data_IF_044134716578
#
_entry.id   IF_044134716578
#
_cell.length_a   1.000
_cell.length_b   1.000
_cell.length_c   1.000
_cell.angle_alpha   90.00
_cell.angle_beta   90.00
_cell.angle_gamma   90.00
#
_symmetry.space_group_name_H-M   'P 1'
#
loop_
_entity.id
_entity.type
_entity.pdbx_description
1 polymer ?
#
# COMPACT_ATOMS: atom_id res chain seq x y z
N UNK A 1 15.75 17.05 -42.34
CA UNK A 1 15.00 18.04 -40.96
C UNK A 1 15.88 17.13 -39.80
N UNK A 2 16.83 17.44 -38.80
CA UNK A 2 16.98 17.14 -37.51
C UNK A 2 15.85 17.74 -36.53
N UNK A 3 15.72 16.18 -35.83
CA UNK A 3 14.71 15.80 -34.79
C UNK A 3 15.11 16.60 -33.81
N UNK A 4 14.73 17.45 -33.15
CA UNK A 4 15.03 18.24 -31.83
C UNK A 4 14.35 17.67 -30.62
N UNK A 5 14.44 17.08 -30.38
CA UNK A 5 14.12 16.00 -28.91
C UNK A 5 14.19 17.18 -27.51
N UNK A 6 13.32 18.44 -27.55
CA UNK A 6 12.93 18.82 -26.32
C UNK A 6 12.22 18.34 -25.71
N UNK A 7 12.99 17.83 -24.30
CA UNK A 7 12.65 17.41 -22.91
C UNK A 7 12.54 18.78 -21.84
N UNK A 8 11.70 19.18 -21.97
CA UNK A 8 10.87 20.17 -20.64
C UNK A 8 10.02 19.06 -19.87
N UNK A 9 9.83 19.43 -18.71
CA UNK A 9 9.12 18.51 -17.63
C UNK A 9 8.70 20.18 -16.97
N UNK A 10 7.48 20.21 -17.47
CA UNK A 10 6.48 21.13 -16.73
C UNK A 10 5.57 20.57 -15.81
N UNK A 11 5.71 21.28 -14.77
CA UNK A 11 4.66 21.18 -13.07
C UNK A 11 3.73 22.47 -13.23
N UNK A 12 2.79 22.12 -13.29
CA UNK A 12 1.99 23.34 -12.70
C UNK A 12 2.05 23.97 -11.23
N UNK A 13 2.92 25.06 -10.97
CA UNK A 13 2.77 25.69 -9.51
C UNK A 13 1.67 26.26 -9.37
N UNK A 14 0.65 25.90 -8.74
CA UNK A 14 -0.39 26.59 -7.91
C UNK A 14 0.13 26.87 -6.83
N UNK A 15 1.11 28.22 -6.30
CA UNK A 15 1.32 28.74 -4.83
C UNK A 15 0.17 29.50 -4.50
N UNK A 16 -0.11 29.14 -2.97
CA UNK A 16 -1.28 30.27 -2.28
C UNK A 16 -0.51 30.27 -0.92
N UNK A 17 0.24 31.38 -0.52
CA UNK A 17 0.38 31.39 1.00
C UNK A 17 0.18 31.28 2.31
N UNK A 18 -0.06 30.41 3.18
CA UNK A 18 -0.52 30.39 4.48
C UNK A 18 -1.46 31.54 5.19
N UNK A 19 -2.48 30.94 6.23
CA UNK A 19 -2.92 31.72 7.20
C UNK A 19 -2.77 31.07 8.99
N UNK A 20 -2.79 31.32 9.61
CA UNK A 20 -2.17 30.82 10.91
C UNK A 20 -3.67 30.40 11.66
N UNK A 21 -4.08 29.36 11.79
CA UNK A 21 -5.01 28.69 12.66
C UNK A 21 -3.71 28.18 13.88
N UNK A 22 -4.55 28.62 14.78
CA UNK A 22 -4.46 27.93 16.32
C UNK A 22 -5.59 26.62 16.50
N UNK A 23 -4.31 25.41 16.56
CA UNK A 23 -5.22 23.99 17.32
C UNK A 23 -4.64 24.09 18.54
N UNK A 24 -5.62 24.13 19.69
CA UNK A 24 -5.78 24.17 20.63
C UNK A 24 -6.30 22.34 21.45
N UNK A 25 -4.63 21.45 20.94
CA UNK A 25 -4.69 20.11 21.57
C UNK A 25 -4.03 18.97 21.54
N UNK A 26 -3.19 19.67 22.73
CA UNK A 26 -2.57 18.57 23.31
C UNK A 26 -1.73 18.70 24.75
N UNK A 27 -2.22 18.38 25.77
CA UNK A 27 -1.04 18.85 26.92
C UNK A 27 -1.24 18.04 28.08
N UNK A 28 -1.95 16.54 28.52
CA UNK A 28 -1.67 15.77 29.23
C UNK A 28 -1.49 14.48 29.30
N UNK A 29 0.05 13.90 29.38
CA UNK A 29 0.62 13.31 29.11
C UNK A 29 1.87 13.09 30.12
N UNK A 30 1.98 13.72 31.01
CA UNK A 30 3.47 13.38 31.74
C UNK A 30 3.30 13.67 33.38
N UNK A 31 3.23 12.53 34.01
CA UNK A 31 3.11 12.26 35.55
C UNK A 31 2.25 11.29 36.46
N UNK A 32 2.44 10.48 37.19
CA UNK A 32 3.51 9.84 37.67
C UNK A 32 3.37 8.46 38.24
N UNK A 33 4.36 7.15 38.13
CA UNK A 33 4.62 6.41 38.69
C UNK A 33 5.52 6.94 40.37
N UNK A 34 4.87 6.83 41.59
CA UNK A 34 5.20 6.10 42.23
C UNK A 34 4.94 5.83 43.78
N UNK A 35 5.02 4.42 44.61
CA UNK A 35 5.35 4.03 45.72
C UNK A 35 4.24 4.59 46.50
N UNK A 36 3.99 3.32 47.37
CA UNK A 36 4.59 2.28 48.10
C UNK A 36 3.64 2.11 49.61
N UNK A 37 3.51 0.73 49.40
CA UNK A 37 3.68 -0.26 51.22
C UNK A 37 2.36 0.32 51.53
N UNK A 38 1.49 -0.58 52.32
CA UNK A 38 2.14 -1.74 53.40
C UNK A 38 0.84 -2.20 54.00
N UNK A 39 0.90 -3.34 54.72
CA UNK A 39 1.16 -4.64 55.02
C UNK A 39 0.71 -5.54 56.11
N UNK A 40 -0.15 -7.39 55.62
CA UNK A 40 0.07 -8.15 56.84
C UNK A 40 -1.80 -8.35 56.46
N UNK A 41 -1.74 -9.77 56.08
CA UNK A 41 -1.53 -11.22 56.54
C UNK A 41 -1.96 -12.17 57.19
N UNK A 42 -2.77 -12.83 56.81
CA UNK A 42 -3.15 -13.77 58.15
C UNK A 42 -4.48 -14.89 57.38
N UNK A 43 -4.29 -15.95 57.65
CA UNK A 43 -4.53 -17.36 57.37
C UNK A 43 -4.79 -18.08 58.65
N UNK A 44 -5.68 -18.86 58.76
CA UNK A 44 -5.76 -20.64 58.66
C UNK A 44 -7.35 -20.97 59.59
N UNK A 45 -7.77 -22.00 58.78
CA UNK A 45 -8.23 -23.43 59.44
C UNK A 45 -8.89 -23.14 60.77
N UNK A 46 -9.98 -23.85 61.17
CA UNK A 46 -10.40 -25.87 60.61
C UNK A 46 -11.71 -26.02 61.31
N UNK A 47 -12.24 -26.84 60.46
CA UNK A 47 -13.71 -27.58 61.05
C UNK A 47 -15.06 -26.95 61.22
N UNK A 48 -16.09 -27.88 61.26
CA UNK A 48 -16.49 -29.57 60.56
C UNK A 48 -17.84 -29.99 60.97
N UNK A 49 -18.21 -31.09 60.48
CA UNK A 49 -19.13 -31.53 59.51
C UNK A 49 -20.11 -31.54 60.74
N UNK A 50 -21.46 -31.44 60.19
CA UNK A 50 -22.66 -32.61 59.66
C UNK A 50 -23.98 -32.50 59.15
N UNK A 51 -23.56 -33.37 58.14
CA UNK A 51 -25.18 -33.77 57.07
C UNK A 51 -26.30 -33.85 58.24
N UNK A 52 -27.93 -32.94 58.02
CA UNK A 52 -28.30 -33.41 56.61
C UNK A 52 -29.55 -32.38 56.54
N UNK A 53 -30.78 -31.92 55.93
CA UNK A 53 -31.93 -33.18 55.34
C UNK A 53 -32.41 -32.03 54.25
N UNK A 54 -33.78 -32.76 53.26
CA UNK A 54 -34.52 -32.41 52.28
C UNK A 54 -34.44 -30.83 51.54
N UNK A 55 -34.40 -31.51 50.48
CA UNK A 55 -34.54 -30.29 49.19
C UNK A 55 -35.83 -29.37 49.04
N UNK A 56 -35.65 -28.31 49.15
CA UNK A 56 -36.56 -27.17 48.53
C UNK A 56 -36.13 -26.77 47.60
N UNK A 57 -37.11 -26.42 46.33
CA UNK A 57 -36.19 -26.24 45.06
C UNK A 57 -36.16 -24.60 44.51
N UNK A 58 -36.42 -23.74 45.55
CA UNK A 58 -36.78 -22.41 45.24
C UNK A 58 -35.26 -21.40 46.25
N UNK A 59 -34.19 -22.17 45.99
CA UNK A 59 -33.05 -21.08 47.37
C UNK A 59 -31.88 -20.63 46.14
N UNK A 60 -31.69 -21.45 44.74
CA UNK A 60 -30.78 -21.12 44.26
C UNK A 60 -29.89 -19.86 43.67
N UNK A 61 -31.00 -19.33 43.18
CA UNK A 61 -30.61 -17.60 42.64
C UNK A 61 -30.28 -16.75 43.27
N UNK A 62 -30.41 -16.55 44.57
CA UNK A 62 -30.30 -15.57 45.47
C UNK A 62 -28.58 -15.96 45.84
N UNK A 63 -28.36 -16.87 46.16
CA UNK A 63 -26.96 -17.48 46.73
C UNK A 63 -25.63 -17.10 45.67
N UNK A 64 -26.29 -17.16 44.16
CA UNK A 64 -25.83 -17.07 42.88
C UNK A 64 -25.47 -15.70 42.40
N UNK A 65 -26.64 -14.49 42.88
CA UNK A 65 -26.50 -13.34 42.36
C UNK A 65 -25.77 -12.33 43.75
N UNK A 66 -25.41 -13.18 44.77
CA UNK A 66 -25.02 -12.53 45.60
C UNK A 66 -23.67 -12.99 45.40
N UNK A 67 -22.73 -14.23 44.76
CA UNK A 67 -22.02 -14.33 44.61
C UNK A 67 -20.85 -13.26 42.79
N UNK A 68 -22.00 -12.95 42.56
CA UNK A 68 -21.97 -12.53 41.10
C UNK A 68 -22.25 -10.70 41.36
N UNK A 69 -22.73 -10.16 41.98
CA UNK A 69 -22.85 -8.84 43.32
C UNK A 69 -21.40 -8.63 43.57
N UNK A 70 -20.58 -9.38 45.22
CA UNK A 70 -19.35 -9.29 44.94
C UNK A 70 -18.27 -9.40 44.41
N UNK A 71 -18.87 -10.45 42.96
CA UNK A 71 -17.38 -10.37 42.09
C UNK A 71 -17.32 -8.55 41.16
N UNK A 72 -18.41 -8.20 40.95
CA UNK A 72 -18.61 -7.10 40.15
C UNK A 72 -18.05 -5.87 41.07
N UNK A 73 -18.47 -5.66 42.40
CA UNK A 73 -18.09 -4.67 43.47
C UNK A 73 -16.40 -5.01 43.34
N UNK A 74 -15.81 -5.93 43.20
CA UNK A 74 -13.89 -5.79 43.32
C UNK A 74 -13.72 -5.73 41.51
N UNK A 75 -14.33 -5.53 40.47
CA UNK A 75 -14.38 -5.55 39.23
C UNK A 75 -13.90 -4.15 38.85
N UNK A 76 -12.73 -4.08 38.61
CA UNK A 76 -12.15 -2.51 37.37
C UNK A 76 -13.32 -2.19 36.22
N UNK A 77 -14.20 -2.54 36.18
CA UNK A 77 -15.38 -2.50 35.53
C UNK A 77 -16.45 -1.35 36.03
N UNK A 78 -16.17 0.05 35.64
CA UNK A 78 -17.18 0.88 36.02
C UNK A 78 -18.26 1.21 36.01
N UNK A 79 -19.40 1.50 36.24
CA UNK A 79 -20.58 1.01 36.34
C UNK A 79 -21.58 -0.54 36.30
N UNK A 80 -20.52 -1.47 36.44
CA UNK A 80 -21.06 -3.14 36.74
C UNK A 80 -21.60 -3.14 38.47
N UNK A 81 -21.31 -2.41 39.30
CA UNK A 81 -21.35 -2.14 40.83
C UNK A 81 -22.44 -2.20 41.12
N UNK A 82 -23.01 -0.66 40.10
CA UNK A 82 -24.05 -0.12 40.22
C UNK A 82 -25.34 -0.82 39.75
N UNK A 83 -24.95 -1.90 38.74
CA UNK A 83 -25.86 -2.70 37.91
C UNK A 83 -26.40 -4.08 39.22
N UNK A 84 -25.35 -4.48 39.75
CA UNK A 84 -25.39 -5.54 40.64
C UNK A 84 -25.34 -4.76 42.34
N UNK A 85 -25.81 -4.15 42.69
CA UNK A 85 -26.26 -3.66 44.22
C UNK A 85 -26.74 -4.81 44.63
N UNK A 86 -26.68 -5.04 45.52
CA UNK A 86 -27.43 -6.04 46.76
C UNK A 86 -28.85 -5.76 47.48
N UNK A 87 -29.12 -4.49 46.37
CA UNK A 87 -31.24 -4.06 46.91
C UNK A 87 -32.06 -5.37 46.56
N UNK A 88 -32.98 -5.72 47.34
CA UNK A 88 -33.60 -6.76 47.66
C UNK A 88 -34.93 -6.53 46.88
N UNK A 89 -34.98 -5.47 46.08
CA UNK A 89 -36.08 -4.85 45.36
C UNK A 89 -35.71 -3.94 43.90
N UNK A 90 -35.68 -4.25 42.86
CA UNK A 90 -35.50 -3.52 41.45
C UNK A 90 -35.50 -2.23 41.89
N UNK A 91 -34.76 -1.61 41.56
CA UNK A 91 -34.62 -0.24 41.67
C UNK A 91 -35.11 0.37 40.28
N UNK A 92 -35.43 1.79 40.04
CA UNK A 92 -35.39 2.33 39.47
C UNK A 92 -33.82 2.98 38.44
N UNK A 93 -33.37 3.28 39.51
CA UNK A 93 -31.64 3.74 39.53
C UNK A 93 -30.24 2.53 39.26
N UNK A 94 -31.11 1.41 39.42
CA UNK A 94 -30.48 0.33 38.79
C UNK A 94 -30.48 0.16 37.21
N UNK A 95 -31.66 -0.29 36.96
CA UNK A 95 -32.17 0.12 35.84
C UNK A 95 -31.58 1.34 34.74
N UNK A 96 -31.73 2.55 35.61
CA UNK A 96 -30.97 3.81 34.57
C UNK A 96 -29.44 3.37 34.17
N UNK A 97 -28.53 2.93 35.49
CA UNK A 97 -27.42 2.60 35.20
C UNK A 97 -27.13 1.87 34.43
N UNK A 98 -27.85 0.83 34.42
CA UNK A 98 -27.72 -0.64 33.38
C UNK A 98 -27.97 0.00 32.11
N UNK A 99 -28.87 1.11 31.93
CA UNK A 99 -29.20 1.29 30.33
C UNK A 99 -27.89 2.45 29.75
N UNK A 100 -27.49 3.03 30.67
CA UNK A 100 -26.20 3.88 30.41
C UNK A 100 -25.25 3.71 29.97
N UNK A 101 -24.98 2.49 31.19
CA UNK A 101 -23.64 1.50 30.87
C UNK A 101 -23.74 0.59 29.73
N UNK A 102 -24.87 -0.46 28.95
CA UNK A 102 -25.32 -0.53 28.03
C UNK A 102 -24.98 0.22 26.62
N UNK A 103 -25.40 1.41 26.55
CA UNK A 103 -25.25 2.59 26.08
C UNK A 103 -23.95 2.85 25.55
N UNK A 104 -22.97 3.12 26.78
CA UNK A 104 -21.21 2.99 26.75
C UNK A 104 -20.74 2.21 26.29
N UNK A 105 -20.91 0.63 26.61
CA UNK A 105 -20.22 -0.35 25.90
C UNK A 105 -20.49 -0.65 24.39
N UNK A 106 -21.98 -0.48 24.03
CA UNK A 106 -22.31 -0.37 22.86
C UNK A 106 -21.71 0.70 21.62
N UNK A 107 -21.79 2.15 22.49
CA UNK A 107 -21.02 2.74 22.27
C UNK A 107 -19.53 2.98 21.49
N UNK A 108 -18.70 1.94 22.65
CA UNK A 108 -17.29 1.49 22.73
C UNK A 108 -17.08 0.65 21.77
N UNK A 109 -18.21 -0.67 21.58
CA UNK A 109 -17.93 -1.60 20.60
C UNK A 109 -18.12 -1.45 18.87
N UNK A 110 -19.14 -0.13 18.73
CA UNK A 110 -18.85 0.34 18.02
C UNK A 110 -18.05 1.35 17.15
N UNK A 111 -17.55 1.87 17.98
CA UNK A 111 -15.77 2.39 17.65
C UNK A 111 -14.94 1.96 17.70
N UNK A 112 -14.49 0.61 18.24
CA UNK A 112 -13.79 -0.09 18.24
C UNK A 112 -13.66 -1.22 16.72
N UNK A 113 -14.82 -1.25 16.61
CA UNK A 113 -15.62 -2.40 14.85
C UNK A 113 -14.83 -1.24 13.90
N UNK A 114 -15.22 0.52 13.85
CA UNK A 114 -14.81 0.69 13.20
C UNK A 114 -13.54 1.56 12.93
N UNK A 115 -12.90 1.18 13.86
CA UNK A 115 -11.77 1.75 14.20
C UNK A 115 -10.78 -0.03 13.45
N UNK A 116 -11.38 -0.50 13.78
CA UNK A 116 -10.39 -1.71 12.97
C UNK A 116 -11.01 -2.11 11.83
N UNK A 117 -12.12 -1.75 11.69
CA UNK A 117 -12.58 -1.91 9.95
C UNK A 117 -11.69 -0.72 9.28
N UNK A 118 -11.20 0.09 9.28
CA UNK A 118 -10.23 0.88 9.06
C UNK A 118 -9.11 0.80 9.01
N UNK A 119 -8.21 0.65 10.31
CA UNK A 119 -6.58 -0.35 10.04
C UNK A 119 -7.21 -1.41 8.88
N UNK A 120 -7.84 -2.10 8.59
CA UNK A 120 -7.73 -3.25 7.90
C UNK A 120 -8.38 -2.94 6.56
N UNK A 121 -8.46 -1.61 6.42
CA UNK A 121 -8.68 -0.85 5.30
C UNK A 121 -7.06 -0.67 5.07
N UNK A 122 -6.11 -0.13 5.15
CA UNK A 122 -4.55 0.15 4.52
C UNK A 122 -4.69 1.34 3.97
N UNK A 123 -5.68 1.94 4.70
CA UNK A 123 -4.98 3.56 3.94
C UNK A 123 -4.18 4.59 3.99
N UNK A 124 -3.38 4.37 2.99
CA UNK A 124 -2.25 5.10 3.49
C UNK A 124 -1.88 6.68 2.76
N UNK A 125 -1.27 7.48 3.73
CA UNK A 125 -1.34 9.48 2.86
C UNK A 125 -0.10 8.63 2.51
N UNK A 126 0.54 9.67 1.22
CA UNK A 126 1.73 10.24 0.51
C UNK A 126 1.93 11.40 1.02
N UNK A 127 3.01 12.47 1.50
CA UNK A 127 3.84 12.83 1.41
C UNK A 127 4.58 13.56 0.42
N UNK A 128 4.56 14.31 -0.38
CA UNK A 128 5.43 14.90 -1.28
C UNK A 128 6.32 16.61 -0.96
N UNK A 129 7.45 16.11 -0.95
CA UNK A 129 8.74 17.24 -0.94
C UNK A 129 9.60 17.31 -1.72
N UNK A 130 9.87 18.64 -2.06
CA UNK A 130 10.50 18.90 -3.54
C UNK A 130 12.40 19.28 -2.74
N UNK A 131 13.17 18.66 -2.93
CA UNK A 131 14.42 19.02 -2.53
C UNK A 131 15.69 18.65 -3.43
N UNK A 132 16.06 20.65 -3.86
CA UNK A 132 17.36 20.99 -4.40
C UNK A 132 18.64 19.62 -4.02
N UNK A 133 19.26 18.85 -5.29
CA UNK A 133 20.28 18.12 -4.72
C UNK A 133 21.30 18.87 -6.06
N UNK A 134 22.44 19.33 -5.22
CA UNK A 134 23.71 19.45 -6.35
C UNK A 134 24.25 18.62 -7.25
N UNK A 135 24.25 17.58 -6.90
CA UNK A 135 24.58 16.48 -7.83
C UNK A 135 23.33 15.29 -7.86
N UNK A 136 22.61 15.39 -9.56
CA UNK A 136 21.77 14.32 -9.67
C UNK A 136 22.31 12.87 -10.57
N UNK A 137 21.77 11.33 -10.46
CA UNK A 137 21.86 10.95 -11.09
C UNK A 137 21.24 10.91 -12.82
N UNK A 138 21.83 10.92 -13.67
CA UNK A 138 21.40 11.28 -15.36
C UNK A 138 20.56 10.53 -15.49
N UNK A 139 19.43 10.15 -16.02
CA UNK A 139 18.70 8.85 -16.50
C UNK A 139 18.88 7.91 -18.15
N UNK A 140 18.35 7.16 -17.43
CA UNK A 140 18.89 6.19 -19.23
C UNK A 140 17.94 6.81 -19.83
N UNK A 141 18.30 7.20 -21.21
CA UNK A 141 17.82 7.80 -21.98
C UNK A 141 17.54 6.73 -23.61
N UNK A 142 16.45 6.10 -23.25
CA UNK A 142 15.88 5.21 -24.44
C UNK A 142 15.21 5.65 -25.95
N UNK A 143 15.77 5.29 -26.39
CA UNK A 143 14.95 5.66 -28.16
C UNK A 143 15.25 4.78 -28.89
N UNK A 144 14.36 4.88 -30.02
CA UNK A 144 13.30 4.41 -30.83
C UNK A 144 13.79 5.30 -32.67
N UNK A 145 14.55 4.30 -33.14
CA UNK A 145 13.75 5.17 -34.73
C UNK A 145 11.84 4.70 -34.95
N UNK A 146 11.23 6.01 -35.50
CA UNK A 146 9.93 5.43 -35.50
C UNK A 146 9.64 4.14 -36.59
N UNK A 147 10.97 4.17 -37.88
CA UNK A 147 10.74 3.30 -38.76
C UNK A 147 11.36 1.92 -38.08
N UNK A 148 11.12 1.01 -38.09
CA UNK A 148 11.38 -0.33 -37.65
C UNK A 148 12.33 -0.69 -38.08
N UNK A 149 12.52 -0.90 -39.95
CA UNK A 149 12.90 -1.32 -40.91
C UNK A 149 13.95 -0.32 -41.68
N UNK A 150 15.17 -0.74 -41.83
CA UNK A 150 15.86 0.06 -42.96
C UNK A 150 15.26 -0.53 -44.35
N UNK A 151 14.23 -0.13 -45.38
CA UNK A 151 13.85 -0.43 -46.75
C UNK A 151 15.41 -1.15 -47.76
N UNK A 152 16.49 0.10 -47.50
CA UNK A 152 17.65 -0.69 -48.38
C UNK A 152 18.38 -1.82 -47.65
N UNK A 153 17.81 -2.47 -46.39
CA UNK A 153 18.29 -3.97 -46.05
C UNK A 153 17.27 -4.89 -46.45
N UNK A 154 16.21 -4.33 -47.07
CA UNK A 154 15.34 -5.72 -47.04
C UNK A 154 15.26 -6.35 -48.53
N UNK A 155 15.36 -7.96 -48.27
CA UNK A 155 15.96 -8.62 -49.87
C UNK A 155 14.01 -9.25 -50.36
N UNK A 156 14.44 -9.86 -51.48
CA UNK A 156 13.29 -10.00 -51.81
C UNK A 156 12.32 -11.62 -51.29
N UNK A 157 13.31 -12.51 -50.39
CA UNK A 157 12.77 -13.56 -49.94
C UNK A 157 12.01 -12.69 -48.44
N UNK A 158 12.90 -11.31 -47.96
CA UNK A 158 12.22 -10.54 -46.73
C UNK A 158 10.79 -10.45 -47.03
N UNK A 159 10.54 -9.83 -48.36
CA UNK A 159 8.96 -9.86 -48.92
C UNK A 159 8.30 -10.79 -49.00
N UNK A 160 8.72 -11.74 -49.12
CA UNK A 160 7.80 -13.36 -49.53
C UNK A 160 7.03 -13.39 -48.19
N UNK A 161 7.94 -13.38 -46.84
CA UNK A 161 7.28 -13.88 -45.78
C UNK A 161 6.90 -12.78 -44.81
N UNK A 162 7.70 -11.32 -45.16
CA UNK A 162 6.85 -10.29 -44.16
C UNK A 162 6.25 -9.26 -44.66
N UNK A 163 5.88 -9.48 -46.44
CA UNK A 163 5.41 -8.32 -47.16
C UNK A 163 3.58 -7.75 -46.49
N UNK A 164 3.04 -8.48 -46.02
CA UNK A 164 1.70 -8.32 -45.88
C UNK A 164 1.70 -7.44 -44.31
N UNK A 165 2.98 -7.92 -43.48
CA UNK A 165 2.80 -6.56 -42.13
C UNK A 165 3.80 -5.86 -42.45
N UNK A 166 4.38 -5.60 -43.91
CA UNK A 166 5.10 -4.46 -44.19
C UNK A 166 4.53 -3.34 -44.46
N UNK A 167 2.83 -4.08 -45.00
CA UNK A 167 2.10 -3.19 -46.04
C UNK A 167 2.39 -3.32 -47.47
N UNK A 168 3.00 -4.25 -47.65
CA UNK A 168 2.94 -4.86 -49.00
C UNK A 168 2.14 -5.93 -49.23
N UNK A 169 1.53 -6.09 -50.56
CA UNK A 169 0.41 -7.06 -51.55
C UNK A 169 0.81 -7.80 -52.56
N UNK A 170 0.57 -8.76 -52.70
CA UNK A 170 1.59 -9.79 -53.94
C UNK A 170 1.29 -9.29 -55.19
N UNK A 171 0.94 -7.99 -55.36
CA UNK A 171 0.52 -7.37 -56.81
C UNK A 171 1.53 -6.34 -56.55
N UNK A 172 1.89 -5.88 -55.27
CA UNK A 172 2.79 -4.47 -55.69
C UNK A 172 4.35 -4.33 -55.73
N UNK A 173 4.57 -3.55 -56.88
CA UNK A 173 6.00 -3.76 -57.53
C UNK A 173 6.82 -3.25 -55.60
N UNK A 174 8.06 -3.77 -55.43
CA UNK A 174 8.59 -2.83 -53.99
C UNK A 174 8.35 -1.44 -54.10
N UNK A 175 8.91 -0.86 -55.80
CA UNK A 175 8.99 0.96 -55.59
C UNK A 175 10.34 0.86 -54.80
N UNK A 176 11.30 0.44 -54.36
CA UNK A 176 12.27 0.46 -53.38
C UNK A 176 13.54 -0.56 -54.11
N UNK A 177 14.46 -0.40 -54.21
CA UNK A 177 15.92 -1.49 -54.82
C UNK A 177 16.07 -2.00 -53.50
N UNK A 178 15.69 -3.32 -53.88
CA UNK A 178 15.90 -4.46 -52.87
C UNK A 178 17.30 -4.71 -52.37
N UNK A 179 17.58 -5.03 -51.22
CA UNK A 179 18.90 -5.60 -51.00
C UNK A 179 18.93 -7.26 -51.25
N UNK A 180 20.62 -7.24 -51.61
CA UNK A 180 21.23 -8.36 -51.68
C UNK A 180 20.71 -10.07 -51.35
N UNK A 181 19.79 -10.94 -51.64
CA UNK A 181 19.95 -12.41 -50.29
C UNK A 181 20.70 -12.21 -49.52
N UNK A 182 20.50 -12.15 -48.14
CA UNK A 182 21.04 -12.53 -47.04
C UNK A 182 21.84 -13.90 -47.41
N UNK A 183 23.05 -14.34 -47.12
CA UNK A 183 23.53 -15.56 -47.09
C UNK A 183 23.09 -16.49 -45.85
N UNK A 184 22.01 -16.80 -45.99
CA UNK A 184 21.39 -17.98 -44.47
C UNK A 184 22.18 -19.46 -44.48
N UNK A 185 22.79 -19.79 -45.27
CA UNK A 185 23.12 -20.91 -45.32
C UNK A 185 22.60 -21.98 -45.42
N UNK A 186 21.21 -22.72 -46.00
CA UNK A 186 20.39 -23.40 -45.93
C UNK A 186 19.15 -23.00 -44.76
N UNK A 187 19.76 -21.81 -43.78
CA UNK A 187 18.40 -22.14 -42.64
C UNK A 187 17.43 -21.04 -43.48
N UNK A 188 16.01 -21.40 -42.32
CA UNK A 188 14.96 -21.15 -42.86
C UNK A 188 14.83 -19.08 -42.65
N UNK A 189 13.87 -18.55 -42.99
CA UNK A 189 13.34 -17.05 -42.44
C UNK A 189 13.35 -17.06 -40.93
N UNK A 190 14.26 -16.03 -40.16
CA UNK A 190 14.08 -16.40 -38.99
C UNK A 190 13.82 -14.39 -39.18
N UNK A 191 12.84 -14.02 -37.56
CA UNK A 191 12.48 -13.10 -37.05
C UNK A 191 13.35 -12.04 -36.97
N UNK A 192 14.92 -13.06 -35.96
CA UNK A 192 15.47 -12.27 -35.48
C UNK A 192 16.82 -12.16 -36.26
N UNK A 193 16.98 -12.69 -37.81
CA UNK A 193 18.18 -12.48 -38.33
C UNK A 193 17.32 -11.62 -38.92
N UNK A 194 16.33 -10.66 -39.44
CA UNK A 194 15.32 -10.31 -40.13
C UNK A 194 15.56 -8.77 -39.41
N UNK A 195 14.75 -8.75 -38.42
CA UNK A 195 15.42 -7.50 -37.66
C UNK A 195 16.55 -7.31 -37.21
N UNK A 196 17.71 -8.06 -36.63
CA UNK A 196 18.77 -7.79 -36.49
C UNK A 196 19.50 -7.23 -37.59
N UNK A 197 19.55 -7.79 -39.08
CA UNK A 197 19.94 -7.12 -40.25
C UNK A 197 19.35 -5.69 -40.71
N UNK A 198 17.75 -5.75 -40.31
CA UNK A 198 17.11 -4.67 -40.88
C UNK A 198 16.92 -3.64 -39.86
N UNK A 199 16.96 -3.37 -39.00
CA UNK A 199 16.70 -2.57 -38.04
C UNK A 199 17.76 -1.73 -37.95
N UNK A 200 17.49 -0.44 -37.69
CA UNK A 200 18.49 0.91 -37.74
C UNK A 200 19.93 0.88 -36.45
N UNK A 201 20.88 0.82 -37.05
CA UNK A 201 22.40 1.05 -36.30
C UNK A 201 22.29 2.59 -35.74
N UNK A 202 22.95 2.64 -34.55
CA UNK A 202 23.30 3.69 -33.87
C UNK A 202 24.29 4.38 -34.44
N UNK A 203 24.87 3.73 -35.01
CA UNK A 203 26.49 4.29 -36.02
C UNK A 203 25.97 5.05 -37.46
N UNK A 204 24.62 4.65 -37.68
CA UNK A 204 24.19 5.41 -38.92
C UNK A 204 23.28 6.76 -38.67
N UNK A 205 22.61 6.48 -37.31
CA UNK A 205 22.29 7.68 -36.65
C UNK A 205 22.41 8.84 -35.52
N UNK A 206 23.51 8.40 -35.48
CA UNK A 206 24.33 9.64 -34.47
C UNK A 206 25.17 10.21 -34.96
N UNK A 207 24.96 11.21 -35.23
CA UNK A 207 25.81 12.73 -36.11
C UNK A 207 26.55 13.16 -35.46
N UNK A 208 26.30 13.32 -33.57
CA UNK A 208 27.12 13.88 -32.68
C UNK A 208 26.11 13.37 -31.52
N UNK A 209 27.21 13.71 -30.73
CA UNK A 209 26.65 13.38 -28.69
C UNK A 209 27.58 14.08 -28.38
N UNK A 210 27.01 14.73 -27.08
CA UNK A 210 27.52 15.44 -26.17
C UNK A 210 26.87 15.26 -25.04
N UNK A 211 28.08 15.13 -23.87
CA UNK A 211 27.37 15.08 -22.25
C UNK A 211 28.32 15.69 -21.71
N UNK A 212 27.54 16.73 -20.79
CA UNK A 212 28.18 18.01 -19.81
C UNK A 212 29.47 18.49 -20.59
N UNK A 213 29.74 18.38 -21.39
CA UNK A 213 30.66 19.24 -22.29
C UNK A 213 31.92 18.34 -23.24
N UNK A 214 31.74 16.73 -22.84
CA UNK A 214 32.01 15.40 -23.61
C UNK A 214 31.56 15.08 -24.78
N UNK A 215 32.57 14.86 -25.40
CA UNK A 215 31.70 14.13 -26.81
C UNK A 215 31.67 12.35 -26.37
N UNK A 216 30.60 12.01 -27.14
CA UNK A 216 30.45 10.78 -26.83
C UNK A 216 30.41 10.06 -28.63
N UNK A 217 30.44 8.65 -28.46
CA UNK A 217 30.08 7.75 -29.79
C UNK A 217 29.42 6.73 -29.16
N UNK A 218 28.91 6.07 -30.13
CA UNK A 218 27.97 5.07 -30.79
C UNK A 218 28.38 3.94 -29.51
N UNK A 219 29.55 3.90 -28.85
CA UNK A 219 29.91 2.99 -27.99
C UNK A 219 29.42 3.45 -26.67
N UNK A 220 28.83 4.13 -26.38
CA UNK A 220 28.12 4.86 -25.11
C UNK A 220 26.27 4.41 -25.08
N UNK A 221 26.29 3.85 -26.45
CA UNK A 221 24.82 3.44 -26.21
C UNK A 221 24.97 1.81 -25.90
N UNK A 222 23.36 1.70 -25.58
CA UNK A 222 23.54 -0.30 -25.27
C UNK A 222 22.24 -0.24 -26.45
N UNK A 223 22.23 -1.53 -26.43
CA UNK A 223 20.95 -2.37 -27.88
C UNK A 223 20.22 -2.70 -26.62
N UNK A 224 18.74 -2.54 -27.21
CA UNK A 224 18.25 -3.27 -26.20
C UNK A 224 17.44 -4.41 -27.13
N UNK A 225 16.96 -5.39 -27.12
CA UNK A 225 16.57 -6.59 -27.20
C UNK A 225 15.43 -7.14 -26.62
#
# INVERSE_FOLDING_TARGET
>A
MPVRIMCSISFSADDEPRGPGNDLFDDRYRKGIKSSDGDGHGEYREDGCEELDVYDEDQDDASKLDSLAAFFDGCSLHGANHIFAEDKKFSVRQGLWAIVFLLALSAFLLQVFDRVVYYLSYDHVTMLDERNAPNLTFPAVTFCNYNYFRRSQISYSDLLFMGQLLGYEDNMAPGIPLAPEPDRQGSRFSLDEFHNRTRHRIEDMLLECNYRGKECGPEAFREVQ
#
